data_IF_804640142663
#
_entry.id   IF_804640142663
#
_cell.length_a   1.000
_cell.length_b   1.000
_cell.length_c   1.000
_cell.angle_alpha   90.00
_cell.angle_beta   90.00
_cell.angle_gamma   90.00
#
_symmetry.space_group_name_H-M   'P 1'
#
loop_
_entity.id
_entity.type
_entity.pdbx_description
1 polymer ?
#
# COMPACT_ATOMS: atom_id res chain seq x y z
N UNK A 1 15.98 15.78 -12.33
CA UNK A 1 17.02 15.08 -11.72
C UNK A 1 17.08 14.28 -10.42
N UNK A 2 17.17 13.38 -10.41
CA UNK A 2 17.01 12.51 -9.42
C UNK A 2 17.59 12.94 -7.96
N UNK A 3 17.73 13.30 -7.06
CA UNK A 3 18.49 13.60 -5.67
C UNK A 3 18.84 12.57 -4.73
N UNK A 4 20.06 12.60 -4.76
CA UNK A 4 21.04 11.44 -3.95
C UNK A 4 19.55 11.47 -2.74
N UNK A 5 19.52 10.11 -2.48
CA UNK A 5 19.08 9.40 -1.51
C UNK A 5 20.03 9.96 0.18
N UNK A 6 19.58 9.88 0.80
CA UNK A 6 19.87 10.41 2.60
C UNK A 6 20.69 9.43 2.63
N UNK A 7 21.69 9.11 3.55
CA UNK A 7 22.71 7.95 4.01
C UNK A 7 21.75 7.58 5.54
N UNK A 8 22.19 6.31 5.46
CA UNK A 8 20.83 5.57 6.65
C UNK A 8 20.85 6.22 8.08
N UNK A 9 19.78 6.08 8.66
CA UNK A 9 19.80 6.92 10.02
C UNK A 9 20.94 5.60 11.09
N UNK A 10 21.20 6.52 11.50
CA UNK A 10 22.14 5.46 12.70
C UNK A 10 20.75 4.71 13.17
N UNK A 11 21.63 3.17 13.85
CA UNK A 11 20.29 2.04 14.33
C UNK A 11 20.30 2.34 15.57
N UNK A 12 21.22 3.22 16.64
CA UNK A 12 20.55 3.71 18.00
C UNK A 12 19.87 4.61 17.77
N UNK A 13 19.63 5.70 17.44
CA UNK A 13 18.72 6.70 17.23
C UNK A 13 17.38 6.00 16.60
N UNK A 14 17.49 4.83 15.90
CA UNK A 14 15.91 4.18 16.10
C UNK A 14 15.50 3.83 16.75
N UNK A 15 16.48 3.04 17.08
CA UNK A 15 16.27 2.21 18.75
C UNK A 15 15.62 2.60 19.77
N UNK A 16 16.10 3.92 19.84
CA UNK A 16 15.88 5.15 20.48
C UNK A 16 14.34 5.44 20.55
N UNK A 17 13.84 5.62 19.65
CA UNK A 17 12.42 5.95 19.45
C UNK A 17 11.63 4.76 19.02
N UNK A 18 11.91 3.80 19.26
CA UNK A 18 10.92 2.01 18.94
C UNK A 18 10.84 1.75 20.19
N UNK A 19 10.29 2.54 20.97
CA UNK A 19 10.13 2.20 22.40
C UNK A 19 8.96 1.00 23.06
N UNK A 20 8.87 0.59 24.10
CA UNK A 20 7.69 -0.75 24.12
C UNK A 20 6.12 0.50 23.87
N UNK A 21 5.66 1.21 24.42
CA UNK A 21 4.50 1.86 24.33
C UNK A 21 4.27 2.48 22.80
N UNK A 22 5.18 1.90 21.97
CA UNK A 22 5.05 2.22 20.63
C UNK A 22 4.56 1.07 20.19
N UNK A 23 5.05 -0.04 20.55
CA UNK A 23 5.15 -1.64 20.19
C UNK A 23 3.55 -2.08 20.19
N UNK A 24 3.01 -1.74 18.71
CA UNK A 24 1.75 -3.25 18.81
C UNK A 24 1.43 -4.46 18.85
N UNK A 25 2.33 -5.25 18.70
CA UNK A 25 2.80 -6.23 18.76
C UNK A 25 3.93 -6.94 18.29
N UNK A 26 4.40 -8.47 18.70
CA UNK A 26 5.32 -9.07 18.10
C UNK A 26 4.19 -9.90 16.72
N UNK A 27 5.11 -10.21 15.75
CA UNK A 27 4.43 -11.03 14.57
C UNK A 27 4.58 -12.81 15.23
N UNK A 28 3.60 -13.83 14.23
CA UNK A 28 3.48 -14.33 14.31
C UNK A 28 4.51 -15.28 13.57
N UNK A 29 5.53 -14.86 12.68
CA UNK A 29 6.34 -15.89 12.11
C UNK A 29 7.76 -14.70 12.49
N UNK A 30 9.04 -15.65 12.85
CA UNK A 30 10.52 -14.91 12.68
C UNK A 30 11.17 -13.15 13.77
N UNK A 31 9.77 -13.92 14.96
CA UNK A 31 10.24 -13.12 16.15
C UNK A 31 10.53 -11.46 15.53
N UNK A 32 9.98 -10.97 14.73
CA UNK A 32 9.93 -9.52 14.27
C UNK A 32 8.92 -8.80 15.25
N UNK A 33 9.12 -7.55 15.29
CA UNK A 33 8.21 -6.71 16.27
C UNK A 33 7.24 -5.58 14.83
N UNK A 34 6.06 -5.20 15.33
CA UNK A 34 5.42 -4.36 14.73
C UNK A 34 5.07 -3.32 15.36
N UNK A 35 5.32 -1.31 14.83
CA UNK A 35 5.31 -0.51 15.35
C UNK A 35 4.35 0.32 14.85
N UNK A 36 3.78 1.10 15.50
CA UNK A 36 3.19 2.13 15.06
C UNK A 36 3.58 3.89 15.73
N UNK A 37 4.02 4.50 14.71
CA UNK A 37 4.80 5.71 15.03
C UNK A 37 4.80 6.91 14.17
N UNK A 38 4.61 7.87 14.43
CA UNK A 38 4.25 9.36 13.68
C UNK A 38 5.74 9.95 13.38
N UNK A 39 5.58 11.37 12.73
CA UNK A 39 6.68 12.53 12.73
C UNK A 39 7.01 12.70 13.51
N UNK A 40 5.85 13.47 14.41
CA UNK A 40 5.81 13.95 16.13
C UNK A 40 6.77 13.20 17.07
N UNK A 41 6.58 11.60 17.15
CA UNK A 41 7.16 10.90 18.36
C UNK A 41 8.31 10.33 18.09
N UNK A 42 8.87 9.79 16.42
CA UNK A 42 9.39 9.12 16.18
C UNK A 42 9.91 9.69 14.13
N UNK A 43 11.08 10.84 14.85
CA UNK A 43 11.30 11.57 13.16
C UNK A 43 12.41 11.16 13.03
N UNK A 44 13.41 10.54 13.42
CA UNK A 44 14.78 9.48 13.06
C UNK A 44 14.03 8.43 12.08
N UNK A 45 13.01 7.67 12.46
CA UNK A 45 12.20 6.25 12.15
C UNK A 45 11.36 6.80 11.41
N UNK A 46 10.68 7.80 11.05
CA UNK A 46 10.04 8.44 9.88
C UNK A 46 11.08 8.83 8.56
N UNK A 47 12.27 9.17 8.63
CA UNK A 47 13.21 9.70 7.52
C UNK A 47 14.11 8.48 7.34
N UNK A 48 14.05 7.53 7.72
CA UNK A 48 14.34 5.67 8.11
C UNK A 48 13.65 5.14 6.86
N UNK A 49 12.08 5.79 7.29
CA UNK A 49 11.49 5.29 6.20
C UNK A 49 10.69 5.79 4.82
N UNK A 50 11.22 6.83 5.33
CA UNK A 50 11.24 7.58 3.75
C UNK A 50 12.44 7.56 2.51
N UNK A 51 13.68 6.93 3.34
CA UNK A 51 14.55 6.71 2.99
C UNK A 51 14.60 5.24 1.79
N UNK A 52 13.77 4.11 2.86
CA UNK A 52 13.55 2.70 2.02
C UNK A 52 12.23 2.50 1.73
N UNK A 53 11.27 3.57 1.35
CA UNK A 53 10.44 3.57 0.15
C UNK A 53 10.81 4.30 -0.77
N UNK A 54 12.12 5.21 -0.95
CA UNK A 54 12.39 6.02 -1.92
C UNK A 54 13.01 4.80 -2.75
N UNK A 55 14.08 4.36 -1.95
CA UNK A 55 15.04 3.32 -2.64
C UNK A 55 13.69 2.14 -2.89
N UNK A 56 12.76 1.55 -2.69
CA UNK A 56 12.04 0.53 -3.35
C UNK A 56 11.19 0.94 -4.20
N UNK A 57 10.81 2.29 -4.50
CA UNK A 57 9.80 2.53 -5.24
C UNK A 57 10.66 3.20 -6.57
N UNK A 58 11.67 3.71 -6.54
CA UNK A 58 12.65 4.77 -7.10
C UNK A 58 13.05 3.85 -8.52
N UNK A 59 13.55 2.18 -8.19
CA UNK A 59 14.20 1.31 -8.78
C UNK A 59 12.67 0.64 -9.96
N UNK A 60 11.35 1.12 -9.60
CA UNK A 60 10.55 0.50 -10.31
C UNK A 60 9.59 1.88 -10.95
N UNK A 61 10.58 3.06 -10.96
CA UNK A 61 9.75 4.29 -11.35
C UNK A 61 8.79 4.82 -10.79
N UNK A 62 8.24 4.16 -9.31
CA UNK A 62 7.60 4.92 -8.30
C UNK A 62 8.03 5.96 -7.41
N UNK A 63 9.00 6.23 -7.52
CA UNK A 63 9.75 7.15 -6.12
C UNK A 63 9.59 8.51 -6.30
N UNK A 64 9.33 9.48 -5.45
CA UNK A 64 9.03 10.88 -5.10
C UNK A 64 10.29 11.58 -6.34
N UNK A 65 11.56 10.49 -6.68
CA UNK A 65 12.93 11.12 -7.02
C UNK A 65 13.46 12.69 -5.92
N UNK A 66 13.21 12.71 -4.98
CA UNK A 66 13.75 13.38 -4.11
C UNK A 66 14.42 12.39 -2.57
N UNK A 67 15.08 12.75 -2.00
CA UNK A 67 15.97 12.28 -0.82
C UNK A 67 15.48 11.46 -0.29
N UNK A 68 14.11 11.62 -0.15
CA UNK A 68 13.30 10.37 0.84
C UNK A 68 11.87 11.01 0.05
N UNK A 69 10.98 9.28 0.10
CA UNK A 69 9.75 9.50 -0.65
C UNK A 69 9.26 9.77 1.00
N UNK A 70 9.00 11.61 1.68
CA UNK A 70 7.74 11.43 2.28
C UNK A 70 6.98 12.81 1.73
N UNK A 71 5.97 12.98 1.88
CA UNK A 71 5.16 13.93 1.70
C UNK A 71 4.03 14.66 2.65
N UNK A 72 3.44 15.84 2.41
CA UNK A 72 2.94 16.88 3.42
C UNK A 72 1.57 15.50 4.45
N UNK A 73 1.42 14.25 4.23
CA UNK A 73 0.69 14.04 4.49
C UNK A 73 1.12 12.67 5.73
N UNK A 74 2.64 12.93 5.50
CA UNK A 74 3.93 12.17 6.98
C UNK A 74 3.72 13.53 8.07
N UNK A 75 3.37 14.73 7.98
CA UNK A 75 3.81 15.73 8.58
C UNK A 75 2.39 15.84 9.56
N UNK A 76 2.49 16.59 10.87
CA UNK A 76 1.58 17.65 11.14
C UNK A 76 0.34 16.71 12.17
N UNK A 77 -0.14 17.17 12.83
CA UNK A 77 -1.10 16.73 13.92
C UNK A 77 -1.88 15.84 13.49
N UNK A 78 -2.41 15.68 12.27
CA UNK A 78 -3.59 14.72 11.85
C UNK A 78 -2.47 14.26 10.41
N UNK A 79 -1.31 13.98 10.83
CA UNK A 79 -0.45 13.07 10.01
C UNK A 79 -0.69 11.51 9.71
N UNK A 80 -0.30 10.62 8.64
CA UNK A 80 -0.77 9.64 8.39
C UNK A 80 0.47 8.48 9.75
N UNK A 81 -0.23 7.66 10.18
CA UNK A 81 0.41 6.93 10.93
C UNK A 81 1.50 5.78 10.54
N UNK A 82 2.41 5.36 10.70
CA UNK A 82 3.57 4.27 10.04
C UNK A 82 3.60 3.15 10.92
N UNK A 83 2.70 2.01 10.45
CA UNK A 83 2.51 1.01 10.44
C UNK A 83 4.13 0.11 10.34
N UNK A 84 5.13 -0.53 10.69
CA UNK A 84 5.98 -0.81 10.25
C UNK A 84 6.95 -2.12 11.29
N UNK A 85 7.18 -3.04 10.32
CA UNK A 85 7.87 -4.42 11.18
C UNK A 85 9.23 -3.87 10.88
N UNK A 86 9.86 -4.23 12.13
CA UNK A 86 11.11 -4.15 12.84
C UNK A 86 11.59 -5.47 12.71
N UNK A 87 13.03 -5.44 12.63
CA UNK A 87 13.77 -6.80 13.11
C UNK A 87 14.50 -6.42 13.88
N UNK A 88 14.37 -6.57 14.76
CA UNK A 88 15.09 -6.20 16.58
C UNK A 88 16.45 -7.18 16.59
N UNK A 89 17.08 -8.11 15.48
CA UNK A 89 18.15 -9.12 15.50
C UNK A 89 19.11 -7.70 14.69
N UNK A 90 18.50 -7.50 13.43
CA UNK A 90 19.45 -6.82 12.53
C UNK A 90 19.27 -5.56 12.73
N UNK A 91 18.34 -4.97 13.43
CA UNK A 91 18.19 -3.45 13.74
C UNK A 91 17.55 -3.10 12.45
N UNK A 92 17.12 -3.01 11.46
CA UNK A 92 16.28 -3.10 10.57
C UNK A 92 14.76 -2.73 10.17
N UNK A 93 14.34 -2.09 9.37
CA UNK A 93 12.95 -1.95 9.15
C UNK A 93 12.76 -3.00 7.96
N UNK A 94 12.11 -3.97 8.02
CA UNK A 94 11.37 -4.71 7.21
C UNK A 94 10.79 -4.08 5.87
N UNK A 95 9.86 -3.62 6.06
CA UNK A 95 8.94 -2.75 5.21
C UNK A 95 7.76 -2.15 6.34
N UNK A 96 6.35 -1.47 5.81
CA UNK A 96 5.45 -0.25 6.22
C UNK A 96 4.37 -0.53 5.64
N UNK A 97 3.41 0.21 6.21
CA UNK A 97 2.68 1.06 5.45
C UNK A 97 2.48 2.32 6.62
N UNK A 98 2.17 3.12 5.58
CA UNK A 98 1.33 4.28 6.14
C UNK A 98 -0.31 4.25 6.31
N UNK A 99 -1.06 4.83 7.20
CA UNK A 99 -2.85 4.83 7.13
C UNK A 99 -3.11 5.99 8.42
N UNK A 100 -4.27 6.36 8.04
CA UNK A 100 -5.40 6.69 8.20
C UNK A 100 -6.94 7.04 8.46
N UNK A 101 -6.92 6.20 10.03
CA UNK A 101 -8.64 5.97 10.12
C UNK A 101 -9.80 7.30 9.21
N UNK A 102 -10.27 6.81 9.21
CA UNK A 102 -11.97 7.57 8.17
C UNK A 102 -12.67 8.54 9.10
N UNK A 103 -12.66 8.64 10.40
CA UNK A 103 -13.49 8.93 11.52
C UNK A 103 -12.12 9.66 11.90
N UNK A 104 -10.82 10.38 11.37
CA UNK A 104 -10.00 11.62 11.49
C UNK A 104 -9.85 12.08 10.25
N UNK A 105 -10.31 11.50 9.16
CA UNK A 105 -10.08 12.54 7.85
C UNK A 105 -10.91 13.76 7.85
N UNK A 106 -10.10 14.91 7.43
CA UNK A 106 -10.28 15.79 7.46
C UNK A 106 -11.19 16.90 5.99
N UNK A 107 -12.20 17.25 6.20
CA UNK A 107 -13.14 17.44 4.64
C UNK A 107 -12.72 18.67 4.57
N UNK A 108 -12.68 19.10 2.97
CA UNK A 108 -12.65 20.36 2.49
C UNK A 108 -13.58 20.96 2.43
N UNK A 109 -13.74 22.35 1.92
CA UNK A 109 -15.18 23.04 1.56
C UNK A 109 -16.13 22.89 0.76
N UNK A 110 -15.34 21.95 -0.11
CA UNK A 110 -16.58 20.86 -0.89
C UNK A 110 -16.95 19.62 -0.17
N UNK A 111 -17.10 19.34 0.89
CA UNK A 111 -16.91 18.07 1.65
C UNK A 111 -16.04 16.70 1.49
N UNK A 112 -15.31 16.98 0.24
CA UNK A 112 -14.39 15.38 -0.01
C UNK A 112 -13.00 15.96 1.04
N UNK A 113 -12.89 14.70 1.03
CA UNK A 113 -11.48 13.87 2.22
C UNK A 113 -10.67 14.77 1.68
N UNK A 114 -9.66 15.54 3.06
CA UNK A 114 -8.08 15.61 2.74
C UNK A 114 -7.17 14.28 2.60
N UNK A 115 -7.11 13.42 1.94
CA UNK A 115 -5.80 12.32 2.08
C UNK A 115 -4.74 12.75 0.67
N UNK A 116 -4.22 11.98 0.78
CA UNK A 116 -3.13 11.55 -0.23
C UNK A 116 -3.42 11.09 -1.64
N UNK A 117 -4.85 10.55 -1.42
CA UNK A 117 -5.64 9.73 -2.81
C UNK A 117 -6.97 10.80 -3.06
N UNK A 118 -6.53 11.92 -2.74
CA UNK A 118 -7.71 12.66 -2.85
C UNK A 118 -7.79 13.49 -4.00
N UNK A 119 -6.58 13.63 -4.46
CA UNK A 119 -6.53 14.11 -6.00
C UNK A 119 -6.90 13.39 -7.52
N UNK A 120 -7.24 12.10 -6.86
CA UNK A 120 -7.43 11.08 -7.54
C UNK A 120 -8.74 10.77 -7.85
N UNK A 121 -9.93 10.51 -6.84
CA UNK A 121 -10.63 10.17 -6.54
C UNK A 121 -11.97 11.51 -5.89
N UNK A 122 -12.86 11.07 -6.62
CA UNK A 122 -14.15 11.68 -5.85
C UNK A 122 -14.98 10.85 -5.43
N UNK A 123 -15.38 10.84 -3.74
CA UNK A 123 -16.14 10.20 -2.61
C UNK A 123 -17.58 10.46 -2.92
N UNK A 124 -18.39 9.41 -3.28
CA UNK A 124 -19.74 9.65 -2.83
C UNK A 124 -20.48 10.22 -1.85
N UNK A 125 -21.17 10.93 -1.44
CA UNK A 125 -22.23 10.86 -0.08
C UNK A 125 -22.00 9.68 0.65
N UNK A 126 -22.52 8.89 -0.42
CA UNK A 126 -22.69 7.73 0.44
C UNK A 126 -21.52 6.52 1.14
N UNK A 127 -20.66 7.08 0.16
CA UNK A 127 -19.52 6.35 1.07
C UNK A 127 -19.10 7.30 2.39
N UNK A 128 -18.84 8.81 2.46
CA UNK A 128 -18.47 9.50 3.22
C UNK A 128 -19.40 9.24 4.55
N UNK A 129 -20.87 9.19 4.23
CA UNK A 129 -21.67 8.82 5.67
C UNK A 129 -21.74 7.34 5.87
N UNK A 130 -21.86 6.67 5.46
CA UNK A 130 -22.03 4.99 5.67
C UNK A 130 -20.91 4.15 5.65
N UNK A 131 -19.64 4.35 4.67
CA UNK A 131 -18.19 3.62 4.49
C UNK A 131 -17.16 4.36 5.93
N UNK A 132 -16.68 5.63 5.85
CA UNK A 132 -16.05 6.67 5.92
C UNK A 132 -15.46 6.08 7.56
N UNK A 133 -16.65 6.38 8.03
CA UNK A 133 -16.70 6.21 9.52
C UNK A 133 -15.83 4.50 10.00
N UNK A 134 -15.82 3.76 9.54
CA UNK A 134 -15.35 2.21 9.78
C UNK A 134 -14.21 1.84 8.66
N UNK A 135 -13.58 2.64 8.06
CA UNK A 135 -12.97 2.84 6.87
C UNK A 135 -11.36 3.39 7.54
N UNK A 136 -10.08 2.62 7.33
CA UNK A 136 -8.72 3.26 7.05
C UNK A 136 -8.41 3.17 5.60
N UNK A 137 -8.07 4.36 5.26
CA UNK A 137 -6.79 4.69 4.22
C UNK A 137 -5.79 3.69 4.14
N UNK A 138 -5.23 3.05 3.49
CA UNK A 138 -3.57 2.82 3.42
C UNK A 138 -3.00 3.16 2.09
N UNK A 139 -1.48 3.36 2.26
CA UNK A 139 -0.48 3.91 1.65
C UNK A 139 1.00 3.70 1.32
N UNK A 140 1.83 3.94 0.51
CA UNK A 140 2.48 3.65 0.40
C UNK A 140 3.49 2.48 1.51
N UNK A 141 2.85 1.43 0.83
CA UNK A 141 3.40 -0.16 1.41
C UNK A 141 4.59 -0.60 0.79
N UNK A 142 5.29 -0.96 1.35
CA UNK A 142 6.87 -0.89 0.78
C UNK A 142 7.57 -2.38 1.92
N UNK A 143 8.22 -3.20 0.94
CA UNK A 143 9.24 -3.70 1.75
C UNK A 143 10.63 -3.69 0.92
N UNK A 144 11.41 -3.27 2.33
CA UNK A 144 12.64 -2.83 1.86
C UNK A 144 13.39 -3.75 0.94
N UNK A 145 14.39 -3.35 0.02
CA UNK A 145 14.80 -4.06 -1.17
C UNK A 145 15.70 -5.03 -0.64
N UNK A 146 16.37 -5.00 0.29
CA UNK A 146 17.44 -6.62 0.87
C UNK A 146 15.90 -7.52 1.38
N UNK A 147 14.75 -7.26 1.55
CA UNK A 147 13.79 -8.17 2.13
C UNK A 147 12.91 -7.98 1.11
N UNK A 148 13.30 -8.18 0.13
CA UNK A 148 12.30 -8.76 -1.26
C UNK A 148 12.97 -9.69 -2.51
N UNK A 149 14.16 -10.53 -1.30
CA UNK A 149 14.66 -11.44 -2.70
C UNK A 149 14.55 -12.75 -1.49
N UNK A 150 13.45 -13.42 -1.18
CA UNK A 150 13.52 -15.03 -0.58
C UNK A 150 14.34 -15.51 -1.14
N UNK A 151 15.61 -15.43 -2.27
CA UNK A 151 16.11 -16.92 -2.58
C UNK A 151 17.64 -16.18 -2.31
N UNK A 152 17.89 -14.97 -1.91
CA UNK A 152 18.88 -14.63 -1.00
C UNK A 152 19.03 -14.59 0.41
N UNK A 153 18.04 -13.91 0.89
CA UNK A 153 17.73 -13.97 2.48
C UNK A 153 16.72 -14.56 2.66
N UNK A 154 16.88 -16.17 3.92
CA UNK A 154 15.58 -16.71 4.79
C UNK A 154 15.24 -15.35 5.62
N UNK A 155 15.78 -14.86 6.11
CA UNK A 155 14.93 -13.84 6.67
C UNK A 155 13.66 -12.72 6.16
N UNK A 156 13.76 -12.84 4.69
CA UNK A 156 12.76 -12.00 3.89
C UNK A 156 11.70 -12.88 3.78
N UNK A 157 11.27 -14.35 3.73
CA UNK A 157 10.71 -15.27 3.44
C UNK A 157 8.88 -14.97 4.38
N UNK A 158 8.88 -14.20 5.24
CA UNK A 158 7.78 -13.73 5.90
C UNK A 158 7.29 -12.38 6.22
N UNK A 159 8.05 -11.42 5.38
CA UNK A 159 7.80 -10.13 5.21
C UNK A 159 6.62 -9.64 5.33
N UNK A 160 5.92 -10.13 4.36
CA UNK A 160 4.54 -9.82 3.55
C UNK A 160 3.71 -10.18 4.90
N UNK A 161 3.86 -11.85 5.12
CA UNK A 161 3.11 -12.17 6.37
C UNK A 161 2.58 -11.71 7.50
N UNK A 162 4.07 -11.05 7.92
CA UNK A 162 4.15 -10.05 9.67
C UNK A 162 3.51 -8.56 9.14
N UNK A 163 3.51 -8.19 7.93
CA UNK A 163 2.89 -6.58 7.22
C UNK A 163 1.26 -6.87 7.45
N UNK A 164 0.81 -8.22 6.75
CA UNK A 164 -0.51 -8.56 7.39
C UNK A 164 -0.93 -9.05 9.06
N UNK A 165 0.53 -9.44 9.66
CA UNK A 165 0.32 -9.54 11.17
C UNK A 165 -0.41 -8.00 11.43
N UNK A 166 0.16 -6.87 11.35
CA UNK A 166 0.19 -5.79 11.34
C UNK A 166 -1.05 -5.30 10.66
N UNK A 167 -1.33 -5.42 9.46
CA UNK A 167 -3.15 -4.85 8.95
C UNK A 167 -4.33 -5.62 9.79
N UNK A 168 -3.76 -6.66 10.16
CA UNK A 168 -4.73 -7.59 10.72
C UNK A 168 -4.91 -7.12 12.11
N UNK A 169 -3.95 -6.43 12.90
CA UNK A 169 -3.64 -5.74 14.32
C UNK A 169 -4.42 -4.44 14.44
N UNK A 170 -4.57 -3.95 13.67
CA UNK A 170 -5.28 -2.68 13.50
C UNK A 170 -7.26 -2.99 13.76
N UNK A 171 -7.34 -4.17 13.05
CA UNK A 171 -9.12 -4.01 13.59
C UNK A 171 -9.52 -4.53 14.87
N UNK A 172 -7.83 -5.08 15.55
CA UNK A 172 -8.22 -5.34 17.16
C UNK A 172 -8.03 -3.78 18.02
N UNK A 173 -7.59 -2.86 17.41
CA UNK A 173 -6.64 -1.66 17.83
C UNK A 173 -7.94 -0.91 17.70
N UNK A 174 -8.73 -1.06 16.34
CA UNK A 174 -10.05 -0.03 16.03
C UNK A 174 -11.25 -0.86 15.77
N UNK A 175 -11.53 -1.62 16.76
CA UNK A 175 -13.08 -2.25 16.74
C UNK A 175 -14.33 -2.44 15.53
N UNK A 176 -14.07 -0.91 15.59
CA UNK A 176 -15.30 -0.75 14.37
C UNK A 176 -14.59 -0.38 13.17
N UNK A 177 -13.67 -0.89 12.93
CA UNK A 177 -12.99 -0.70 11.42
C UNK A 177 -13.25 -2.39 10.82
N UNK A 178 -13.91 -1.43 9.84
CA UNK A 178 -14.64 -2.56 8.50
C UNK A 178 -14.02 -2.88 7.43
N UNK A 179 -13.68 -1.51 6.41
CA UNK A 179 -12.80 -1.62 5.12
C UNK A 179 -11.08 -1.09 5.76
N UNK A 180 -10.36 -1.37 4.56
CA UNK A 180 -9.30 -0.87 4.13
C UNK A 180 -9.38 -0.16 2.61
N UNK A 181 -9.09 0.59 2.48
CA UNK A 181 -9.10 1.42 1.07
C UNK A 181 -7.86 2.07 1.17
N UNK A 182 -7.74 2.20 -0.30
CA UNK A 182 -6.46 2.05 -0.65
C UNK A 182 -5.93 2.10 -1.96
N UNK A 183 -5.13 2.58 -3.14
CA UNK A 183 -4.92 2.39 -4.02
C UNK A 183 -3.25 1.54 -4.56
N UNK A 184 -4.10 0.62 -5.63
CA UNK A 184 -2.73 -0.07 -6.26
C UNK A 184 -2.15 0.68 -7.30
N UNK A 185 -0.64 1.15 -7.42
CA UNK A 185 -0.06 1.72 -8.42
C UNK A 185 0.55 0.52 -9.64
N UNK A 186 0.05 0.97 -10.83
CA UNK A 186 0.32 -0.32 -12.08
C UNK A 186 1.54 0.58 -12.93
N UNK A 187 3.26 0.83 -12.63
CA UNK A 187 3.63 1.08 -13.38
C UNK A 187 3.82 1.60 -14.89
N UNK A 188 4.19 2.79 -15.56
CA UNK A 188 3.90 2.35 -16.90
C UNK A 188 4.76 1.49 -17.76
N UNK A 189 5.99 0.73 -16.91
CA UNK A 189 6.76 -0.28 -17.86
C UNK A 189 6.33 -1.47 -17.57
N UNK A 190 4.92 -1.50 -17.08
CA UNK A 190 3.88 -2.85 -17.38
C UNK A 190 3.51 -3.18 -18.50
N UNK A 191 3.19 -4.26 -19.04
CA UNK A 191 2.27 -4.03 -20.13
C UNK A 191 1.13 -3.62 -20.51
N UNK A 192 0.76 -2.69 -21.45
CA UNK A 192 -0.57 -2.22 -21.48
C UNK A 192 -1.60 -3.17 -21.55
N UNK A 193 -1.41 -4.14 -22.43
CA UNK A 193 -2.48 -5.80 -22.92
C UNK A 193 -2.65 -5.93 -21.34
N UNK A 194 -1.72 -6.07 -20.44
CA UNK A 194 -1.65 -7.35 -18.92
C UNK A 194 -2.38 -6.43 -18.22
N UNK A 195 -2.58 -5.11 -17.88
CA UNK A 195 -3.11 -3.89 -17.49
C UNK A 195 -4.60 -3.86 -18.11
N UNK A 196 -4.76 -4.09 -19.38
CA UNK A 196 -6.10 -3.84 -19.46
C UNK A 196 -6.89 -5.22 -19.26
N UNK A 197 -6.49 -6.58 -19.44
CA UNK A 197 -6.54 -7.92 -18.80
C UNK A 197 -7.40 -7.15 -17.44
N UNK A 198 -6.08 -7.04 -16.50
CA UNK A 198 -6.14 -6.85 -15.20
C UNK A 198 -7.90 -6.12 -15.02
N UNK A 199 -7.55 -4.46 -15.28
CA UNK A 199 -8.47 -3.71 -15.37
C UNK A 199 -10.08 -4.34 -15.61
N UNK A 200 -10.15 -5.17 -16.81
CA UNK A 200 -11.42 -5.92 -17.20
C UNK A 200 -11.69 -6.90 -16.36
N UNK A 201 -10.76 -7.96 -16.03
CA UNK A 201 -11.08 -8.68 -15.15
C UNK A 201 -11.92 -8.45 -13.46
N UNK A 202 -11.07 -7.79 -12.85
CA UNK A 202 -11.55 -6.69 -11.46
C UNK A 202 -13.00 -5.95 -12.08
N UNK A 203 -12.82 -5.19 -12.95
CA UNK A 203 -14.67 -4.56 -13.57
C UNK A 203 -15.24 -5.85 -13.35
N UNK A 204 -15.05 -6.87 -14.01
CA UNK A 204 -16.00 -7.87 -14.00
C UNK A 204 -16.25 -8.68 -12.65
N UNK A 205 -15.78 -9.14 -12.08
CA UNK A 205 -15.93 -9.45 -10.55
C UNK A 205 -16.17 -8.45 -9.28
N UNK A 206 -15.84 -7.57 -9.25
CA UNK A 206 -15.59 -6.46 -8.76
C UNK A 206 -16.21 -4.95 -8.70
N UNK A 207 -17.03 -4.36 -9.65
CA UNK A 207 -17.39 -3.75 -9.92
C UNK A 207 -18.21 -2.88 -8.56
N UNK A 208 -18.12 -1.02 -8.88
CA UNK A 208 -18.01 -0.04 -8.08
C UNK A 208 -19.82 0.00 -8.43
N UNK A 209 -20.68 -1.15 -8.54
CA UNK A 209 -22.04 -0.18 -8.57
C UNK A 209 -22.87 0.35 -8.46
N UNK A 210 -22.32 0.92 -7.14
CA UNK A 210 -22.69 2.25 -5.75
C UNK A 210 -21.83 3.55 -6.63
N UNK A 211 -20.64 3.56 -7.28
CA UNK A 211 -19.92 4.44 -7.66
C UNK A 211 -19.91 5.06 -6.51
N UNK A 212 -19.16 4.27 -5.21
CA UNK A 212 -18.43 4.72 -4.03
C UNK A 212 -17.56 5.95 -4.05
N UNK A 213 -16.56 5.47 -4.78
CA UNK A 213 -15.17 6.08 -4.59
C UNK A 213 -14.84 5.96 -6.44
N UNK A 214 -14.75 7.56 -7.46
CA UNK A 214 -15.05 7.95 -8.94
C UNK A 214 -13.96 8.48 -9.03
N UNK A 215 -12.96 7.66 -9.68
CA UNK A 215 -11.90 8.66 -10.33
C UNK A 215 -11.89 9.64 -11.26
N UNK A 216 -11.65 10.70 -10.80
CA UNK A 216 -11.64 11.54 -11.48
C UNK A 216 -10.83 12.11 -12.70
N UNK A 217 -10.13 11.23 -13.40
CA UNK A 217 -9.16 10.83 -14.95
C UNK A 217 -9.12 9.46 -14.57
N UNK A 218 -10.60 8.79 -15.01
CA UNK A 218 -10.49 7.32 -15.79
C UNK A 218 -9.41 6.80 -16.53
N UNK A 219 -8.90 5.81 -16.13
CA UNK A 219 -7.52 5.16 -17.10
C UNK A 219 -8.94 4.49 -18.47
N UNK A 220 -8.05 4.57 -19.46
CA UNK A 220 -8.91 4.40 -20.87
C UNK A 220 -8.14 2.89 -20.89
N UNK A 221 -9.04 1.56 -21.05
CA UNK A 221 -8.43 0.31 -21.43
C UNK A 221 -8.35 0.83 -23.19
N UNK A 222 -7.40 0.23 -23.84
CA UNK A 222 -6.82 0.37 -25.56
C UNK A 222 -7.20 -1.30 -25.98
N UNK A 223 -7.19 -1.82 -25.39
CA UNK A 223 -7.71 -3.27 -25.56
C UNK A 223 -8.62 -3.35 -26.05
N UNK A 224 -9.67 -3.75 -27.33
CA UNK A 224 -10.49 -3.77 -27.77
C UNK A 224 -11.68 -4.70 -26.78
N UNK A 225 -12.22 -4.31 -25.93
CA UNK A 225 -13.85 -4.79 -25.24
C UNK A 225 -13.63 -6.33 -25.78
N UNK A 226 -14.26 -6.34 -26.72
CA UNK A 226 -14.34 -7.80 -27.55
C UNK A 226 -13.74 -9.06 -27.31
N UNK A 227 -12.49 -8.48 -27.20
CA UNK A 227 -10.96 -9.55 -27.34
C UNK A 227 -10.67 -9.86 -25.42
N UNK A 228 -10.88 -9.30 -24.95
CA UNK A 228 -11.06 -8.85 -23.66
C UNK A 228 -12.19 -9.90 -23.05
N UNK A 229 -13.46 -10.03 -23.64
CA UNK A 229 -15.05 -9.88 -23.31
C UNK A 229 -14.75 -12.34 -23.94
N UNK A 230 -13.72 -11.83 -24.83
CA UNK A 230 -13.64 -13.61 -25.30
C UNK A 230 -12.80 -13.97 -24.56
N UNK A 231 -11.76 -13.83 -23.39
CA UNK A 231 -10.84 -13.89 -23.15
C UNK A 231 -11.29 -14.74 -21.20
N UNK A 232 -12.51 -13.51 -21.09
CA UNK A 232 -13.00 -13.92 -19.77
C UNK A 232 -14.30 -14.18 -19.38
N UNK A 233 -14.39 -15.69 -20.13
CA UNK A 233 -15.61 -15.99 -20.38
C UNK A 233 -16.44 -16.70 -19.00
N UNK A 234 -15.50 -16.88 -17.97
CA UNK A 234 -15.98 -17.72 -16.85
C UNK A 234 -17.20 -17.20 -15.84
N UNK A 235 -18.29 -17.27 -15.64
CA UNK A 235 -19.00 -16.40 -14.60
C UNK A 235 -17.99 -16.89 -12.90
N UNK A 236 -17.07 -17.59 -12.87
CA UNK A 236 -16.46 -18.12 -11.34
C UNK A 236 -15.48 -17.40 -11.45
N UNK A 237 -14.99 -16.73 -10.44
CA UNK A 237 -13.82 -15.88 -10.03
C UNK A 237 -12.74 -16.32 -10.38
N UNK A 238 -12.61 -17.91 -9.52
CA UNK A 238 -11.17 -18.66 -9.36
C UNK A 238 -10.76 -19.09 -10.92
N UNK A 239 -12.15 -19.32 -12.15
CA UNK A 239 -11.43 -19.93 -13.06
C UNK A 239 -11.14 -18.84 -14.00
N UNK A 240 -11.70 -18.00 -14.09
CA UNK A 240 -11.08 -16.13 -15.03
C UNK A 240 -9.50 -15.87 -14.34
N UNK A 241 -9.91 -16.58 -13.01
CA UNK A 241 -8.10 -15.80 -12.66
C UNK A 241 -7.21 -16.34 -12.87
N UNK A 242 -7.52 -18.03 -13.14
CA UNK A 242 -6.53 -18.74 -13.70
C UNK A 242 -6.64 -18.70 -14.87
N UNK A 243 -7.38 -18.23 -15.95
CA UNK A 243 -6.94 -17.70 -16.95
C UNK A 243 -6.27 -16.01 -17.07
N UNK A 244 -6.51 -15.14 -16.51
CA UNK A 244 -6.23 -14.08 -16.71
C UNK A 244 -4.31 -14.41 -15.91
N UNK A 245 -4.18 -15.30 -14.98
CA UNK A 245 -2.65 -15.86 -14.74
C UNK A 245 -2.12 -15.99 -15.61
N UNK A 246 -2.63 -17.09 -16.09
CA UNK A 246 -2.17 -17.96 -17.72
C UNK A 246 -1.80 -16.58 -18.66
N UNK A 247 -2.63 -15.90 -18.91
CA UNK A 247 -2.54 -14.85 -20.06
C UNK A 247 -1.33 -13.78 -19.94
N UNK A 248 -1.45 -13.43 -18.94
CA UNK A 248 -0.13 -12.21 -18.27
C UNK A 248 1.03 -12.76 -18.33
N UNK A 249 1.22 -14.19 -18.21
CA UNK A 249 2.33 -15.18 -17.90
C UNK A 249 2.90 -15.05 -19.00
N UNK A 250 1.87 -15.50 -20.33
CA UNK A 250 2.61 -15.35 -21.77
C UNK A 250 2.70 -14.03 -22.31
N UNK A 251 2.67 -13.04 -21.63
CA UNK A 251 3.08 -11.78 -21.79
C UNK A 251 4.81 -11.62 -21.01
N UNK A 252 5.28 -12.33 -20.33
CA UNK A 252 6.23 -12.57 -19.90
C UNK A 252 6.51 -11.59 -18.35
N UNK A 253 5.14 -11.30 -18.08
CA UNK A 253 4.62 -10.41 -16.74
C UNK A 253 4.19 -11.70 -15.61
N UNK A 254 4.36 -10.75 -14.22
CA UNK A 254 3.42 -12.06 -12.97
C UNK A 254 2.27 -10.36 -13.11
N UNK A 255 0.77 -10.96 -12.17
CA UNK A 255 -0.46 -10.60 -11.76
C UNK A 255 0.55 -9.73 -10.71
N UNK A 256 -0.10 -8.39 -10.38
CA UNK A 256 0.76 -7.68 -8.99
C UNK A 256 0.49 -8.43 -7.67
N UNK A 257 0.97 -8.56 -6.86
CA UNK A 257 0.45 -9.84 -5.96
C UNK A 257 -1.00 -9.10 -4.86
N UNK A 258 -1.23 -7.82 -4.72
CA UNK A 258 -2.49 -7.51 -4.52
C UNK A 258 -3.73 -7.87 -5.20
N UNK A 259 -3.92 -7.93 -6.27
CA UNK A 259 -4.80 -8.37 -7.58
C UNK A 259 -5.36 -9.81 -6.80
N UNK A 260 -4.27 -10.65 -6.55
CA UNK A 260 -4.17 -12.11 -5.86
C UNK A 260 -4.65 -11.95 -4.09
N UNK A 261 -4.71 -11.63 -3.70
CA UNK A 261 -5.17 -11.09 -2.24
C UNK A 261 -6.52 -11.74 -1.90
#
# INVERSE_FOLDING_TARGET
>A
MEEEIIQPIDRELLKSELTPDKQLRMTNKSHNEIYIVTANDSPNVLKEIGRLREIAFRTAGGGSGKSMDLDEFDFGDNCYKQLIVWNPEADEIIGGYRYLLGKDWQLDEKGQPKLATSHMFHFSEKFLKEYMPYTVELGRSFVSLEYQNVRKNTKSIFALDNLWDGLGALTVLYPDLKYFFGKMTMYPSYIRRGRDMILYFLKKHFDDKENLVIPMKPLKIETPESELAALFTEDDFKADYRILNREVRKLGYNIPPLVNA
#
